data_IF_313899487881
#
_entry.id   IF_313899487881
#
_cell.length_a   1.000
_cell.length_b   1.000
_cell.length_c   1.000
_cell.angle_alpha   90.00
_cell.angle_beta   90.00
_cell.angle_gamma   90.00
#
_symmetry.space_group_name_H-M   'P 1'
#
loop_
_entity.id
_entity.type
_entity.pdbx_description
1 polymer ?
#
# COMPACT_ATOMS: atom_id res chain seq x y z
N UNK A 1 9.71 -13.13 -6.08
CA UNK A 1 9.18 -13.28 -5.53
C UNK A 1 8.19 -13.67 -4.52
N UNK A 2 8.30 -13.92 -3.24
CA UNK A 2 7.97 -15.19 -2.82
C UNK A 2 6.44 -14.65 -2.38
N UNK A 3 6.29 -15.42 -2.05
CA UNK A 3 4.70 -15.01 -1.55
C UNK A 3 4.43 -14.89 -0.57
N UNK A 4 5.46 -15.72 0.25
CA UNK A 4 5.42 -14.88 1.69
C UNK A 4 5.68 -13.47 2.32
N UNK A 5 6.74 -13.07 1.15
CA UNK A 5 7.42 -11.72 1.34
C UNK A 5 5.93 -11.20 0.91
N UNK A 6 5.25 -10.98 -0.15
CA UNK A 6 4.08 -10.51 -1.02
C UNK A 6 2.93 -10.30 -0.31
N UNK A 7 2.95 -11.54 0.93
CA UNK A 7 1.56 -11.66 1.78
C UNK A 7 1.88 -10.52 2.79
N UNK A 8 3.47 -10.35 3.38
CA UNK A 8 3.56 -9.64 4.29
C UNK A 8 3.30 -8.17 3.84
N UNK A 9 3.77 -7.82 2.78
CA UNK A 9 3.73 -6.80 2.43
C UNK A 9 2.56 -6.31 2.38
N UNK A 10 1.64 -6.92 1.51
CA UNK A 10 0.07 -6.29 1.85
C UNK A 10 -0.32 -6.74 3.40
N UNK A 11 -0.24 -7.05 3.75
CA UNK A 11 -0.57 -7.29 5.40
C UNK A 11 0.06 -5.61 6.35
N UNK A 12 1.21 -5.26 5.90
CA UNK A 12 1.47 -3.91 5.97
C UNK A 12 0.88 -3.33 5.36
N UNK A 13 0.64 -2.97 4.22
CA UNK A 13 0.08 -2.03 3.10
C UNK A 13 -1.18 -1.32 3.73
N UNK A 14 -1.99 -2.94 4.37
CA UNK A 14 -3.25 -2.65 4.75
C UNK A 14 -3.48 -1.92 6.11
N UNK A 15 -2.81 -2.23 6.75
CA UNK A 15 -2.29 -1.59 8.36
C UNK A 15 -1.95 -0.43 8.26
N UNK A 16 -1.37 0.31 6.89
CA UNK A 16 -1.08 1.89 6.95
C UNK A 16 -2.01 2.44 6.47
N UNK A 17 -2.44 1.59 5.17
CA UNK A 17 -3.96 2.43 4.41
C UNK A 17 -5.07 2.24 4.78
N UNK A 18 -5.07 0.57 5.17
CA UNK A 18 -6.60 0.33 5.57
C UNK A 18 -7.31 0.20 4.10
N UNK A 19 -7.00 -0.27 3.16
CA UNK A 19 -7.27 -0.90 2.08
C UNK A 19 -7.40 -2.13 1.78
N UNK A 20 -8.03 -2.82 1.38
CA UNK A 20 -8.63 -3.67 0.80
C UNK A 20 -7.13 -4.51 0.61
N UNK A 21 -7.73 -5.94 0.66
CA UNK A 21 -6.26 -6.86 0.30
C UNK A 21 -6.27 -6.74 -1.01
N UNK A 22 -7.57 -6.88 -1.47
CA UNK A 22 -7.28 -6.99 -3.11
C UNK A 22 -6.51 -6.00 -3.86
N UNK A 23 -6.87 -4.69 -3.42
CA UNK A 23 -6.03 -3.26 -3.84
C UNK A 23 -4.88 -2.90 -3.94
N UNK A 24 -4.14 -3.98 -2.09
CA UNK A 24 -3.14 -3.92 -1.65
C UNK A 24 -2.35 -4.65 -2.44
N UNK A 25 -2.85 -5.80 -2.57
CA UNK A 25 -1.86 -6.75 -3.77
C UNK A 25 -1.86 -6.28 -4.66
N UNK A 26 -2.82 -5.18 -5.44
CA UNK A 26 -2.36 -4.92 -6.97
C UNK A 26 -1.76 -4.00 -6.73
N UNK A 27 -1.70 -3.15 -5.82
CA UNK A 27 -0.54 -2.10 -5.38
C UNK A 27 0.62 -2.18 -5.95
N UNK A 28 0.77 -3.53 -4.88
CA UNK A 28 2.22 -4.42 -4.57
C UNK A 28 2.29 -4.65 -5.81
N UNK A 29 2.06 -5.58 -6.36
CA UNK A 29 2.08 -5.83 -7.64
C UNK A 29 2.87 -4.95 -8.31
N UNK A 30 1.88 -3.82 -8.56
CA UNK A 30 2.33 -2.62 -9.68
C UNK A 30 3.63 -2.51 -9.43
N UNK A 31 4.32 -2.58 -7.74
CA UNK A 31 5.27 -1.76 -7.70
C UNK A 31 6.16 -2.47 -7.09
N UNK A 32 6.35 -3.75 -7.11
CA UNK A 32 7.23 -4.84 -7.27
C UNK A 32 7.54 -4.99 -5.79
N UNK A 33 6.77 -4.92 -5.18
CA UNK A 33 6.76 -5.40 -3.60
C UNK A 33 6.71 -3.91 -2.79
N UNK A 34 7.02 -2.95 -3.41
CA UNK A 34 7.35 -1.56 -2.93
C UNK A 34 6.35 -0.93 -1.67
N UNK A 35 6.82 -0.90 -0.19
CA UNK A 35 5.68 -0.46 -0.07
C UNK A 35 5.60 0.80 -0.11
N UNK A 36 6.32 1.93 0.13
CA UNK A 36 6.18 2.67 -0.13
C UNK A 36 5.61 3.53 -1.29
N UNK A 37 6.19 2.64 -2.50
CA UNK A 37 5.66 3.35 -3.61
C UNK A 37 4.36 2.93 -3.92
N UNK A 38 3.85 1.44 -3.24
CA UNK A 38 2.37 0.97 -3.03
C UNK A 38 1.35 2.32 -2.28
N UNK A 39 1.82 2.53 -1.70
CA UNK A 39 1.03 3.80 -0.76
C UNK A 39 0.37 4.95 -1.65
N UNK A 40 1.90 5.18 -2.02
CA UNK A 40 1.47 6.37 -3.19
C UNK A 40 0.24 5.75 -4.74
N UNK A 41 0.62 4.45 -4.72
CA UNK A 41 -0.12 4.08 -5.92
C UNK A 41 -1.48 4.01 -5.28
N UNK A 42 -1.54 3.49 -3.84
CA UNK A 42 -3.08 3.72 -3.64
C UNK A 42 -3.65 5.12 -3.67
N UNK A 43 -2.62 5.87 -2.84
CA UNK A 43 -3.31 7.15 -2.99
C UNK A 43 -3.79 8.20 -4.29
N UNK A 44 -3.11 8.02 -5.33
CA UNK A 44 -3.12 8.43 -6.63
C UNK A 44 -4.34 7.83 -6.93
N UNK A 45 -4.78 6.72 -7.32
CA UNK A 45 -6.20 5.97 -7.15
C UNK A 45 -6.92 6.50 -6.23
N UNK A 46 -6.52 7.35 -5.69
CA UNK A 46 -8.03 7.73 -4.15
C UNK A 46 -8.22 6.32 -3.43
N UNK A 47 -7.78 5.36 -3.63
CA UNK A 47 -8.23 4.35 -3.01
C UNK A 47 -7.99 4.58 -1.55
N UNK A 48 -6.60 4.65 -1.11
CA UNK A 48 -6.22 4.42 0.11
C UNK A 48 -6.51 5.88 1.45
N UNK A 49 -6.89 5.92 2.25
CA UNK A 49 -7.35 7.31 3.02
C UNK A 49 -6.14 7.98 2.79
N UNK A 50 -6.24 9.34 3.05
CA UNK A 50 -4.97 10.04 2.91
C UNK A 50 -4.73 10.37 4.55
N UNK A 51 -3.68 10.06 5.24
CA UNK A 51 -3.44 10.32 6.57
C UNK A 51 -3.06 11.47 6.60
N UNK A 52 -3.10 11.88 7.27
CA UNK A 52 -2.78 13.14 7.66
C UNK A 52 -1.62 13.49 8.14
N UNK A 53 -0.71 13.98 7.68
CA UNK A 53 0.15 14.38 8.00
C UNK A 53 0.86 14.69 8.16
N UNK A 54 1.17 15.17 8.85
CA UNK A 54 1.66 15.45 8.61
C UNK A 54 2.50 16.02 7.98
N UNK A 55 2.57 16.60 8.05
CA UNK A 55 2.74 17.66 7.71
C UNK A 55 3.58 18.28 8.19
N UNK A 56 3.34 19.00 7.78
CA UNK A 56 3.34 19.39 7.72
C UNK A 56 3.60 20.24 7.23
N UNK A 57 3.86 21.13 7.54
CA UNK A 57 3.72 21.35 7.22
C UNK A 57 3.88 22.40 7.47
#
# INVERSE_FOLDING_TARGET
>A
MSDKQTLENIKKLREITGVGFKDCKLAIDENNGDIEKSIEYLRKKGIAKASKKMGRV
#
